data_IF_343858008632
#
_entry.id   IF_343858008632
#
_cell.length_a   1.000
_cell.length_b   1.000
_cell.length_c   1.000
_cell.angle_alpha   90.00
_cell.angle_beta   90.00
_cell.angle_gamma   90.00
#
_symmetry.space_group_name_H-M   'P 1'
#
loop_
_entity.id
_entity.type
_entity.pdbx_description
1 polymer ?
#
# COMPACT_ATOMS: atom_id res chain seq x y z
N UNK A 1 -18.51 -7.73 9.44
CA UNK A 1 -17.24 -7.84 9.60
C UNK A 1 -16.21 -8.69 9.85
N UNK A 2 -16.91 -9.93 10.00
CA UNK A 2 -15.94 -11.42 10.36
C UNK A 2 -14.74 -11.58 9.24
N UNK A 3 -14.96 -11.59 8.04
CA UNK A 3 -14.35 -11.71 7.10
C UNK A 3 -12.96 -11.16 7.09
N UNK A 4 -12.70 -10.67 7.73
CA UNK A 4 -11.28 -9.60 7.45
C UNK A 4 -10.35 -10.17 8.79
N UNK A 5 -11.36 -10.22 9.74
CA UNK A 5 -10.81 -10.70 11.02
C UNK A 5 -10.03 -12.25 10.69
N UNK A 6 -10.76 -13.26 10.14
CA UNK A 6 -10.82 -14.46 10.13
C UNK A 6 -9.62 -14.78 8.82
N UNK A 7 -9.61 -13.46 7.93
CA UNK A 7 -8.54 -13.58 7.08
C UNK A 7 -7.49 -13.20 7.63
N UNK A 8 -7.31 -12.04 8.57
CA UNK A 8 -6.22 -11.64 8.97
C UNK A 8 -5.45 -12.96 10.13
N UNK A 9 -6.59 -13.45 11.02
CA UNK A 9 -5.72 -14.91 11.77
C UNK A 9 -4.84 -15.80 10.88
N UNK A 10 -6.38 -16.37 10.06
CA UNK A 10 -5.14 -17.01 8.62
C UNK A 10 -3.88 -16.35 8.32
N UNK A 11 -3.73 -15.38 7.75
CA UNK A 11 -2.50 -14.59 7.71
C UNK A 11 -1.49 -15.07 8.14
N UNK A 12 -2.20 -14.80 10.15
CA UNK A 12 -1.32 -15.05 11.12
C UNK A 12 -0.80 -16.53 11.07
N UNK A 13 -1.15 -17.36 10.80
CA UNK A 13 -0.80 -18.90 10.87
C UNK A 13 0.34 -18.94 9.86
N UNK A 14 -0.03 -18.33 8.63
CA UNK A 14 0.59 -18.69 7.29
C UNK A 14 1.70 -17.96 7.62
N UNK A 15 1.97 -16.73 7.70
CA UNK A 15 3.07 -15.94 8.64
C UNK A 15 4.24 -17.00 9.57
N UNK A 16 3.73 -17.44 10.76
CA UNK A 16 4.38 -18.10 11.88
C UNK A 16 4.85 -19.48 11.13
N UNK A 17 4.31 -20.19 10.48
CA UNK A 17 4.72 -21.57 9.61
C UNK A 17 5.74 -21.06 8.91
N UNK A 18 5.93 -20.03 8.06
CA UNK A 18 7.22 -19.63 7.25
C UNK A 18 8.26 -18.69 8.16
N UNK A 19 8.46 -19.10 9.41
CA UNK A 19 9.65 -18.25 10.02
C UNK A 19 10.74 -18.70 9.92
N UNK A 20 11.71 -18.27 9.91
CA UNK A 20 13.22 -18.85 10.05
C UNK A 20 14.03 -17.80 10.00
N UNK A 21 15.27 -18.31 10.18
CA UNK A 21 16.56 -17.36 10.09
C UNK A 21 17.10 -17.19 8.58
N UNK A 22 16.67 -17.40 7.96
CA UNK A 22 16.55 -17.16 5.99
C UNK A 22 16.15 -15.78 6.13
N UNK A 23 14.90 -15.43 7.11
CA UNK A 23 13.73 -14.30 6.48
C UNK A 23 14.91 -12.98 7.21
N UNK A 24 15.02 -12.24 6.28
CA UNK A 24 16.21 -10.87 6.36
C UNK A 24 15.10 -9.68 6.92
N UNK A 25 14.14 -9.50 6.13
CA UNK A 25 13.13 -8.48 6.47
C UNK A 25 11.86 -9.05 6.09
N UNK A 26 11.13 -8.19 7.39
CA UNK A 26 9.60 -8.03 7.25
C UNK A 26 8.78 -7.30 7.23
N UNK A 27 8.03 -7.24 5.52
CA UNK A 27 7.59 -6.42 5.19
C UNK A 27 6.14 -6.55 4.77
N UNK A 28 4.93 -5.53 5.76
CA UNK A 28 3.93 -5.63 5.03
C UNK A 28 3.36 -4.93 4.22
N UNK A 29 3.08 -5.16 2.65
CA UNK A 29 2.56 -4.74 1.80
C UNK A 29 1.26 -4.46 1.82
N UNK A 30 0.54 -3.19 2.24
CA UNK A 30 -0.66 -2.82 2.22
C UNK A 30 -1.56 -1.57 1.25
N UNK A 31 -2.65 -1.97 1.13
CA UNK A 31 -3.62 -0.64 0.60
C UNK A 31 -3.64 0.57 1.60
N UNK A 32 -3.69 1.84 1.06
CA UNK A 32 -4.10 2.76 1.83
C UNK A 32 -4.75 2.57 2.88
N UNK A 33 -5.51 1.46 3.47
CA UNK A 33 -6.84 1.56 4.23
C UNK A 33 -6.40 2.00 5.45
N UNK A 34 -6.53 2.79 6.44
CA UNK A 34 -6.15 3.04 7.08
C UNK A 34 -6.66 2.04 8.48
N UNK A 35 -7.57 1.89 8.57
CA UNK A 35 -8.41 0.59 9.07
C UNK A 35 -7.62 -0.89 9.10
N UNK A 36 -7.62 -0.93 7.89
CA UNK A 36 -6.73 -2.48 7.49
C UNK A 36 -5.65 -2.08 7.92
N UNK A 37 -4.64 -0.73 7.68
CA UNK A 37 -3.38 -0.69 8.39
C UNK A 37 -2.99 -0.61 9.82
N UNK A 38 -3.49 0.11 10.63
CA UNK A 38 -3.93 -0.32 11.95
C UNK A 38 -3.88 -1.65 12.48
N UNK A 39 -4.70 -2.90 12.11
CA UNK A 39 -4.61 -3.94 12.35
C UNK A 39 -3.91 -4.86 12.06
N UNK A 40 -3.09 -4.32 10.49
CA UNK A 40 -1.58 -4.83 10.32
C UNK A 40 -0.80 -4.64 11.37
N UNK A 41 -0.40 -3.49 11.98
CA UNK A 41 0.20 -2.67 12.87
C UNK A 41 0.09 -3.34 14.58
N UNK A 42 -1.01 -3.75 14.27
CA UNK A 42 -1.26 -4.53 15.72
C UNK A 42 -1.11 -5.80 15.83
N UNK A 43 -1.27 -6.41 14.52
CA UNK A 43 -1.12 -8.18 14.21
C UNK A 43 0.12 -8.08 13.94
N UNK A 44 0.94 -7.71 12.82
CA UNK A 44 2.32 -8.07 13.19
C UNK A 44 3.41 -6.20 13.08
N UNK A 45 3.55 -6.67 14.40
CA UNK A 45 4.63 -5.30 15.51
C UNK A 45 5.89 -5.54 14.66
N UNK A 46 6.63 -6.33 14.32
CA UNK A 46 7.99 -6.47 13.62
C UNK A 46 8.06 -6.67 12.19
N UNK A 47 6.48 -6.17 11.69
CA UNK A 47 6.71 -6.07 9.98
C UNK A 47 6.75 -4.29 9.94
N UNK A 48 7.82 -4.15 8.91
CA UNK A 48 7.45 -2.96 8.65
C UNK A 48 6.35 -2.44 7.69
N UNK A 49 5.65 -1.81 7.90
CA UNK A 49 4.38 -1.58 6.79
C UNK A 49 4.77 -0.39 6.14
N UNK A 50 4.30 -1.06 4.47
CA UNK A 50 4.81 0.14 3.15
C UNK A 50 3.50 -0.22 2.78
N UNK A 51 3.00 1.08 1.67
CA UNK A 51 2.07 0.88 1.22
C UNK A 51 2.15 0.65 -0.43
N UNK A 52 1.20 0.18 -0.61
CA UNK A 52 1.47 -0.91 -1.99
C UNK A 52 0.85 0.13 -2.80
N UNK A 53 2.21 0.55 -3.49
CA UNK A 53 2.27 1.77 -4.83
C UNK A 53 1.70 1.86 -5.60
N UNK A 54 1.17 0.15 -6.20
CA UNK A 54 0.50 -0.27 -7.68
C UNK A 54 -0.73 -0.12 -7.47
N UNK A 55 -1.46 -0.16 -5.96
CA UNK A 55 -2.54 0.35 -5.99
C UNK A 55 -2.66 2.01 -5.76
N UNK A 56 -2.12 2.64 -5.51
CA UNK A 56 -1.89 3.96 -5.04
C UNK A 56 -2.02 4.65 -6.77
N UNK A 57 -0.79 3.72 -7.71
CA UNK A 57 -0.57 4.68 -8.88
C UNK A 57 -2.05 4.28 -9.37
N UNK A 58 -3.00 3.05 -9.25
CA UNK A 58 -4.06 2.97 -10.11
C UNK A 58 -5.06 3.66 -10.11
N UNK A 59 -4.95 4.54 -9.01
CA UNK A 59 -5.92 6.17 -8.73
C UNK A 59 -5.89 6.98 -9.11
N UNK A 60 -4.49 7.42 -9.32
CA UNK A 60 -3.85 8.07 -10.08
C UNK A 60 -4.58 8.00 -11.66
N UNK A 61 -4.28 7.08 -12.15
CA UNK A 61 -4.82 6.48 -13.55
C UNK A 61 -6.29 6.74 -13.34
N UNK A 62 -6.91 6.72 -12.63
CA UNK A 62 -8.67 6.67 -12.81
C UNK A 62 -8.83 7.98 -12.53
N UNK A 63 -8.25 8.83 -11.78
CA UNK A 63 -8.15 10.50 -11.58
C UNK A 63 -7.61 10.83 -13.04
N UNK A 64 -6.77 10.48 -13.66
CA UNK A 64 -6.35 10.97 -14.87
C UNK A 64 -7.27 10.54 -15.85
N UNK A 65 -7.93 9.72 -16.24
CA UNK A 65 -9.02 8.85 -17.08
C UNK A 65 -10.30 10.04 -17.08
N UNK A 66 -10.51 10.35 -15.42
CA UNK A 66 -11.81 11.02 -15.25
C UNK A 66 -11.46 12.63 -15.42
N UNK A 67 -9.93 13.46 -15.83
CA UNK A 67 -9.81 14.47 -15.97
C UNK A 67 -9.73 15.01 -17.51
N UNK A 68 -8.94 14.02 -18.04
CA UNK A 68 -8.47 14.24 -19.30
C UNK A 68 -8.79 12.74 -20.42
N UNK A 69 -9.93 12.29 -19.98
CA UNK A 69 -10.13 11.12 -20.93
C UNK A 69 -9.31 10.12 -21.07
N UNK A 70 -9.32 8.73 -21.54
CA UNK A 70 -9.15 7.79 -21.28
C UNK A 70 -7.67 7.44 -22.80
N UNK A 71 -7.72 8.76 -24.18
CA UNK A 71 -7.00 8.99 -25.06
C UNK A 71 -6.31 10.14 -25.36
N UNK A 72 -6.52 10.74 -23.97
CA UNK A 72 -5.52 11.82 -23.93
C UNK A 72 -4.46 11.51 -24.17
N UNK A 73 -3.34 12.33 -24.41
CA UNK A 73 -2.21 12.12 -24.51
C UNK A 73 -1.57 12.86 -23.21
N UNK A 74 -2.12 13.75 -22.64
CA UNK A 74 -1.93 14.40 -21.34
C UNK A 74 -1.95 13.41 -19.97
N UNK A 75 -2.66 12.84 -20.06
CA UNK A 75 -3.40 12.05 -18.84
C UNK A 75 -1.86 11.08 -18.67
N UNK A 76 -0.91 11.21 -18.97
CA UNK A 76 0.35 10.28 -19.11
C UNK A 76 1.32 11.20 -18.37
N UNK A 77 1.11 12.04 -18.93
CA UNK A 77 2.21 13.31 -17.95
C UNK A 77 1.68 13.86 -16.96
N UNK A 78 0.40 13.86 -16.79
CA UNK A 78 -0.33 14.01 -15.40
C UNK A 78 0.22 12.97 -14.55
N UNK A 79 -0.30 11.47 -14.61
CA UNK A 79 0.15 10.81 -13.40
C UNK A 79 1.68 10.23 -13.57
N UNK A 80 3.00 10.49 -14.35
CA UNK A 80 4.13 10.67 -14.74
C UNK A 80 4.21 11.68 -13.09
N UNK A 81 3.34 12.98 -13.43
CA UNK A 81 4.39 13.90 -12.63
C UNK A 81 3.65 13.90 -10.84
N UNK A 82 2.41 13.09 -10.52
CA UNK A 82 1.84 12.93 -9.52
C UNK A 82 2.21 11.26 -8.76
N UNK A 83 2.85 10.70 -9.75
CA UNK A 83 3.87 9.92 -9.32
C UNK A 83 4.97 9.67 -8.62
N UNK A 84 5.65 10.70 -9.32
CA UNK A 84 6.93 11.14 -8.92
C UNK A 84 6.74 12.07 -7.33
N UNK A 85 5.71 12.90 -7.04
CA UNK A 85 5.27 13.50 -5.86
C UNK A 85 5.19 12.65 -5.01
N UNK A 86 4.08 11.32 -5.15
CA UNK A 86 4.35 9.84 -4.43
C UNK A 86 5.43 9.40 -3.99
N UNK A 87 6.03 9.26 -4.87
CA UNK A 87 7.82 8.76 -4.50
C UNK A 87 8.78 9.33 -3.84
N UNK A 88 8.84 10.86 -4.06
CA UNK A 88 9.55 12.24 -2.95
C UNK A 88 8.67 12.06 -2.15
N UNK A 89 9.91 11.63 -0.56
CA UNK A 89 9.29 12.16 0.83
C UNK A 89 9.16 13.65 0.86
N UNK A 90 7.78 14.07 1.34
CA UNK A 90 7.60 15.55 1.16
C UNK A 90 7.74 15.41 3.18
N UNK A 91 9.33 16.15 3.58
CA UNK A 91 9.48 16.55 4.80
C UNK A 91 8.28 16.53 5.76
N UNK A 92 7.05 17.11 5.13
CA UNK A 92 6.14 17.99 5.69
C UNK A 92 5.09 17.21 7.06
N UNK A 93 5.51 15.98 7.14
CA UNK A 93 4.89 15.21 7.93
C UNK A 93 5.84 14.53 9.05
N UNK A 94 6.81 14.91 9.50
CA UNK A 94 7.66 14.66 10.94
C UNK A 94 7.53 15.87 11.59
N UNK A 95 6.38 16.33 12.72
CA UNK A 95 6.06 16.61 13.53
C UNK A 95 6.08 15.62 14.54
#
# INVERSE_FOLDING_TARGET
MDGKTTALSRLGQEVASRQGSHIQHKVALADGCEALQKRIKEEFPDFRLILDFVHANEYLWKVANSLFGEKDEGREKWVKKQTEMLLTISEHGLK
#
